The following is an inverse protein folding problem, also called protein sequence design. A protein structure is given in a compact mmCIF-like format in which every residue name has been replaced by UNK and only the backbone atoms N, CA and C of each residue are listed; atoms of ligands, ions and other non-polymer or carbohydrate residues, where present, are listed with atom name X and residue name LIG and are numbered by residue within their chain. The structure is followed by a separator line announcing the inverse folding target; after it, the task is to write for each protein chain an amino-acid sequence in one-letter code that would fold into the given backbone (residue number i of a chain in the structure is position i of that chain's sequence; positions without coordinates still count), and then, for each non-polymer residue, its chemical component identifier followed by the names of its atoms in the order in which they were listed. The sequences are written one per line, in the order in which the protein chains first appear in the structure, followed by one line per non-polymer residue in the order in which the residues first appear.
data_IF_492002522444
#
_entry.id   IF_492002522444
#
_cell.length_a   1.000
_cell.length_b   1.000
_cell.length_c   1.000
_cell.angle_alpha   90.00
_cell.angle_beta   90.00
_cell.angle_gamma   90.00
#
_symmetry.space_group_name_H-M   'P 1'
#
loop_
_entity.id
_entity.type
_entity.pdbx_description
1 polymer ?
#
# COMPACT_ATOMS: atom_id res chain seq x y z
N UNK A 1 -0.80 12.69 11.15
CA UNK A 1 -2.23 11.76 11.15
C UNK A 1 -1.93 10.50 10.30
N UNK A 2 -1.89 8.71 11.07
CA UNK A 2 -1.42 7.93 10.81
C UNK A 2 -2.47 7.23 9.42
N UNK A 3 -2.51 6.84 8.48
CA UNK A 3 -3.24 6.66 7.45
C UNK A 3 -2.71 5.05 6.63
N UNK A 4 -4.04 4.74 6.68
CA UNK A 4 -3.88 3.09 6.07
C UNK A 4 -4.70 3.34 4.95
N UNK A 5 -3.60 3.07 4.15
CA UNK A 5 -4.22 2.59 2.60
C UNK A 5 -4.40 1.08 1.68
N UNK A 6 -5.64 0.70 1.23
CA UNK A 6 -5.78 -0.34 0.79
C UNK A 6 -7.29 -0.50 0.24
N UNK A 7 -7.84 -1.75 0.12
CA UNK A 7 -9.50 -1.83 -0.27
C UNK A 7 -10.26 -2.56 0.89
N UNK A 8 -11.60 -1.93 1.26
CA UNK A 8 -11.98 -2.85 2.75
C UNK A 8 -12.43 -4.61 2.48
N UNK A 9 -12.16 -4.76 1.39
CA UNK A 9 -12.62 -6.37 1.69
C UNK A 9 -11.33 -7.08 1.24
N UNK A 10 -10.06 -6.75 2.16
CA UNK A 10 -8.99 -7.14 1.96
C UNK A 10 -8.49 -7.83 3.74
N UNK A 11 -8.23 -9.02 3.92
CA UNK A 11 -7.80 -9.72 4.67
C UNK A 11 -6.72 -9.23 5.48
N UNK A 12 -6.06 -8.76 5.10
CA UNK A 12 -4.57 -7.79 5.54
C UNK A 12 -4.70 -6.81 5.81
N UNK A 13 -5.69 -5.90 5.12
CA UNK A 13 -5.78 -4.78 5.61
C UNK A 13 -6.63 -4.66 6.46
N UNK A 14 -7.77 -5.31 6.15
CA UNK A 14 -8.53 -5.45 8.15
C UNK A 14 -7.69 -6.01 9.21
N UNK A 15 -6.90 -6.66 9.53
CA UNK A 15 -6.21 -6.98 10.07
C UNK A 15 -5.10 -5.83 10.35
N UNK A 16 -4.95 -4.70 9.66
CA UNK A 16 -3.67 -3.68 9.63
C UNK A 16 -4.69 -2.76 10.80
N UNK A 17 -5.78 -2.48 10.69
CA UNK A 17 -6.88 -1.90 10.76
C UNK A 17 -7.41 -1.75 12.26
N UNK A 18 -6.90 -3.50 12.77
CA UNK A 18 -7.76 -3.92 14.27
C UNK A 18 -6.51 -3.50 14.63
N UNK A 19 -5.41 -3.94 14.32
CA UNK A 19 -4.15 -4.18 14.97
C UNK A 19 -3.86 -2.82 15.74
N UNK A 20 -4.09 -1.54 14.90
CA UNK A 20 -3.96 0.01 15.18
C UNK A 20 -5.08 0.35 16.26
N UNK A 21 -6.34 -0.31 15.99
CA UNK A 21 -7.68 0.08 16.72
C UNK A 21 -7.50 -0.46 18.21
N UNK A 22 -7.26 -1.70 18.28
CA UNK A 22 -7.00 -2.46 19.64
C UNK A 22 -6.20 -1.70 20.28
N UNK A 23 -5.06 -0.98 19.50
CA UNK A 23 -3.96 -0.50 20.51
C UNK A 23 -3.73 1.03 20.75
N UNK A 24 -5.10 1.55 20.30
CA UNK A 24 -6.01 2.67 20.67
C UNK A 24 -5.32 4.09 19.87
N UNK A 25 -4.93 3.31 18.28
CA UNK A 25 -4.29 4.47 17.70
C UNK A 25 -5.22 4.76 16.46
N UNK A 26 -5.34 6.18 16.77
CA UNK A 26 -6.22 7.02 15.66
C UNK A 26 -5.54 6.90 14.56
N UNK A 27 -6.27 6.29 13.01
CA UNK A 27 -5.52 6.57 11.79
C UNK A 27 -6.84 6.49 10.86
N UNK A 28 -6.27 7.09 9.83
CA UNK A 28 -7.85 7.34 8.55
C UNK A 28 -7.66 6.10 7.75
N UNK A 29 -8.53 5.57 7.43
CA UNK A 29 -8.59 4.35 6.32
C UNK A 29 -8.71 4.87 5.11
N UNK A 30 -8.57 5.14 3.94
CA UNK A 30 -8.32 5.38 2.84
C UNK A 30 -7.92 4.18 1.75
N UNK A 31 -9.59 4.22 1.14
CA UNK A 31 -9.88 3.05 0.30
C UNK A 31 -9.75 3.42 -1.20
N UNK A 32 -8.85 2.48 -1.86
CA UNK A 32 -8.06 2.80 -2.94
C UNK A 32 -10.13 2.85 -4.25
N UNK A 33 -10.77 2.05 -3.88
CA UNK A 33 -12.44 2.32 -4.72
C UNK A 33 -13.29 3.28 -4.23
N UNK A 34 -13.51 3.57 -2.97
CA UNK A 34 -13.87 4.73 -3.10
C UNK A 34 -13.80 6.13 -2.65
N UNK A 35 -12.14 6.21 -2.42
CA UNK A 35 -11.57 7.49 -2.35
C UNK A 35 -10.23 7.99 -3.18
N UNK A 36 -10.55 6.86 -4.61
CA UNK A 36 -9.44 6.80 -5.60
C UNK A 36 -8.08 6.73 -5.16
N UNK A 37 -7.23 6.45 -5.91
CA UNK A 37 -5.51 6.47 -6.04
C UNK A 37 -4.98 7.24 -7.03
N UNK A 38 -4.39 8.27 -6.62
CA UNK A 38 -3.92 9.58 -7.52
C UNK A 38 -2.09 8.63 -8.47
N UNK A 39 -2.31 9.78 -9.14
CA UNK A 39 -0.96 9.36 -9.80
C UNK A 39 0.74 10.32 -8.86
N UNK A 40 0.00 10.93 -8.10
CA UNK A 40 1.01 11.74 -6.89
C UNK A 40 1.31 10.87 -5.71
N UNK A 41 0.03 10.52 -4.88
CA UNK A 41 0.46 8.89 -4.07
C UNK A 41 1.57 8.02 -4.51
N UNK A 42 1.34 7.74 -5.67
CA UNK A 42 1.82 6.62 -6.33
C UNK A 42 3.40 6.83 -6.36
N UNK A 43 3.18 7.83 -6.73
CA UNK A 43 4.78 8.60 -7.12
C UNK A 43 5.86 8.83 -5.88
N UNK A 44 4.95 9.50 -4.94
CA UNK A 44 5.17 9.13 -3.66
C UNK A 44 5.99 7.99 -2.91
N UNK A 45 4.90 7.30 -3.00
CA UNK A 45 5.51 5.77 -2.19
C UNK A 45 6.33 5.05 -3.02
N UNK A 46 6.49 5.35 -4.62
CA UNK A 46 7.78 4.76 -5.47
C UNK A 46 8.89 5.14 -5.06
N UNK A 47 9.15 6.62 -5.10
CA UNK A 47 10.29 7.42 -4.46
C UNK A 47 10.74 7.02 -2.99
N UNK A 48 9.96 6.28 -2.11
CA UNK A 48 10.01 6.06 -0.76
C UNK A 48 10.33 4.45 -0.69
N UNK A 49 10.03 4.24 -1.13
CA UNK A 49 10.46 2.02 -1.42
C UNK A 49 11.02 1.59 -2.44
N UNK A 50 10.59 2.49 -3.60
CA UNK A 50 11.08 1.65 -5.36
C UNK A 50 9.69 0.86 -5.28
N UNK A 51 9.47 0.56 -6.51
CA UNK A 51 8.21 0.03 -7.24
C UNK A 51 7.65 -0.98 -6.70
N UNK A 52 9.32 -2.13 -6.93
CA UNK A 52 9.36 -3.41 -6.64
C UNK A 52 8.78 -3.93 -5.48
N UNK A 53 9.05 -2.72 -4.28
CA UNK A 53 8.55 -3.28 -3.30
C UNK A 53 6.77 -3.08 -2.98
N UNK A 54 6.36 -2.15 -3.96
CA UNK A 54 4.93 -1.95 -3.83
C UNK A 54 4.04 -3.08 -4.80
N UNK A 55 4.85 -3.46 -5.60
CA UNK A 55 3.93 -4.52 -6.31
C UNK A 55 4.01 -6.23 -5.67
N UNK A 56 2.44 -6.55 -5.66
CA UNK A 56 2.33 -7.98 -5.18
C UNK A 56 2.56 -9.08 -6.21
N UNK A 57 3.48 -9.70 -6.42
CA UNK A 57 3.22 -10.66 -7.20
C UNK A 57 3.22 -11.76 -7.13
N UNK A 58 2.42 -11.92 -6.09
CA UNK A 58 1.68 -12.97 -5.35
C UNK A 58 0.12 -12.95 -5.43
N UNK A 59 -0.22 -11.66 -5.78
CA UNK A 59 -1.67 -11.37 -6.12
C UNK A 59 -2.37 -12.05 -7.42
N UNK A 60 -3.61 -12.32 -7.55
CA UNK A 60 -4.19 -12.56 -8.55
C UNK A 60 -4.03 -11.66 -9.94
N UNK A 61 -4.30 -10.24 -9.48
CA UNK A 61 -3.92 -9.47 -10.76
C UNK A 61 -2.77 -9.08 -11.16
N UNK A 62 -1.79 -9.66 -10.31
CA UNK A 62 0.06 -10.16 -10.94
C UNK A 62 -0.36 -11.12 -12.07
N UNK A 63 -1.18 -12.33 -11.54
CA UNK A 63 -1.28 -13.59 -12.34
C UNK A 63 -2.14 -13.30 -13.69
N UNK A 64 -2.93 -12.11 -13.44
CA UNK A 64 -3.84 -11.72 -14.83
C UNK A 64 -3.27 -11.11 -15.69
N UNK A 65 -2.00 -10.51 -14.98
CA UNK A 65 -1.92 -9.42 -16.38
C UNK A 65 -0.83 -10.31 -17.37
N UNK A 66 -0.80 -9.56 -18.85
CA UNK A 66 -0.57 -10.39 -19.93
C UNK A 66 1.25 -10.33 -19.83
N UNK A 67 1.66 -11.23 -20.35
CA UNK A 67 3.47 -11.33 -20.16
C UNK A 67 4.24 -9.97 -20.83
N UNK A 68 3.48 -9.60 -22.15
CA UNK A 68 4.36 -8.29 -22.07
C UNK A 68 4.11 -6.97 -21.17
N UNK A 69 3.05 -6.89 -20.46
CA UNK A 69 2.90 -5.70 -19.65
C UNK A 69 3.67 -6.04 -18.47
N UNK A 70 4.25 -7.54 -18.13
CA UNK A 70 4.87 -7.85 -16.92
C UNK A 70 6.15 -7.75 -16.85
N UNK A 71 6.76 -8.39 -18.25
CA UNK A 71 8.24 -7.91 -18.40
C UNK A 71 8.40 -6.74 -19.24
N UNK A 72 6.90 -5.72 -19.59
CA UNK A 72 7.48 -4.43 -19.64
C UNK A 72 7.79 -3.50 -18.37
N UNK A 73 7.41 -3.57 -17.38
CA UNK A 73 7.27 -3.16 -16.43
C UNK A 73 9.17 -2.12 -16.01
N UNK A 74 8.34 -0.64 -15.59
CA UNK A 74 9.69 0.42 -15.68
C UNK A 74 9.30 1.73 -15.05
N UNK A 75 10.34 2.29 -14.63
CA UNK A 75 10.02 3.64 -14.13
C UNK A 75 9.05 4.02 -14.81
N UNK A 76 9.17 4.13 -16.34
CA UNK A 76 8.14 5.17 -17.31
C UNK A 76 6.85 4.96 -17.59
N UNK A 77 6.22 3.58 -16.87
CA UNK A 77 5.39 3.21 -17.24
C UNK A 77 4.77 2.62 -15.75
N UNK A 78 5.61 2.35 -14.61
CA UNK A 78 4.53 1.80 -13.15
C UNK A 78 3.70 2.83 -12.83
N UNK A 79 4.07 3.96 -12.65
CA UNK A 79 2.58 4.82 -11.73
C UNK A 79 1.39 4.54 -12.80
N UNK A 80 1.44 4.48 -14.09
CA UNK A 80 -0.12 4.41 -14.98
C UNK A 80 -0.27 3.42 -14.37
N UNK A 81 0.25 2.27 -14.69
CA UNK A 81 -0.13 0.43 -14.53
C UNK A 81 -0.59 0.37 -12.95
N UNK A 82 -0.18 0.98 -11.84
CA UNK A 82 -0.21 1.03 -10.83
C UNK A 82 -1.86 1.82 -10.48
N UNK A 83 -1.68 2.95 -10.93
CA UNK A 83 -2.53 3.50 -10.77
C UNK A 83 -4.42 3.15 -11.97
N UNK A 84 -4.45 2.53 -13.01
CA UNK A 84 -5.26 1.77 -13.11
C UNK A 84 -5.59 0.31 -13.09
N UNK A 85 -4.76 -0.09 -12.28
CA UNK A 85 -4.56 -1.11 -11.46
C UNK A 85 -4.40 -1.38 -10.25
N UNK A 86 -4.77 -0.93 -8.86
CA UNK A 86 -4.66 -0.52 -7.56
C UNK A 86 -4.73 -2.43 -6.99
N UNK A 87 -5.13 -2.70 -7.21
CA UNK A 87 -5.20 -4.53 -6.61
C UNK A 87 -3.41 -5.27 -7.47
N UNK A 88 -2.40 -4.43 -8.01
CA UNK A 88 -1.44 -4.94 -8.18
C UNK A 88 -0.77 -4.41 -7.03
N UNK A 89 -0.63 -3.17 -5.90
CA UNK A 89 -0.15 -2.63 -5.24
C UNK A 89 -0.55 -3.70 -3.53
N UNK A 90 1.01 -3.95 -3.38
CA UNK A 90 0.94 -5.03 -1.79
C UNK A 90 0.04 -4.02 -0.99
N UNK A 91 -0.54 -4.18 -0.21
CA UNK A 91 -1.85 -3.76 1.29
C UNK A 91 -1.53 -4.60 2.60
N UNK A 92 -1.84 -3.74 3.06
CA UNK A 92 -1.90 -2.31 3.46
C UNK A 92 -0.64 -1.26 2.55
N UNK A 93 -0.99 -0.13 2.64
CA UNK A 93 0.56 0.60 2.74
C UNK A 93 -0.19 1.52 3.69
N UNK A 94 0.92 1.64 4.70
CA UNK A 94 0.85 2.32 6.13
C UNK A 94 1.46 3.69 6.22
N UNK A 95 1.17 5.29 6.26
CA UNK A 95 2.02 5.98 6.32
C UNK A 95 2.26 6.91 7.66
N UNK A 96 2.81 7.46 7.94
CA UNK A 96 2.85 8.69 8.97
C UNK A 96 4.25 9.73 8.60
N UNK A 97 3.49 10.88 8.50
CA UNK A 97 4.44 11.45 8.29
C UNK A 97 5.49 11.59 6.97
N UNK A 98 6.87 10.94 7.07
CA UNK A 98 7.45 10.72 5.87
C UNK A 98 8.07 9.41 5.73
N UNK A 99 6.91 8.60 6.77
CA UNK A 99 7.39 7.04 6.76
C UNK A 99 6.04 6.03 6.15
N UNK A 100 6.71 5.47 5.86
CA UNK A 100 6.22 3.82 4.89
C UNK A 100 6.17 2.72 5.22
N UNK A 101 5.19 1.92 5.69
CA UNK A 101 5.60 0.74 5.36
C UNK A 101 4.79 -0.66 4.36
N UNK A 102 4.79 -1.41 3.92
CA UNK A 102 4.10 -1.44 2.97
C UNK A 102 3.78 -3.18 2.89
N UNK A 103 2.24 -3.20 3.29
CA UNK A 103 1.95 -4.89 3.77
C UNK A 103 1.90 -4.68 5.15
N UNK A 104 1.64 -6.15 6.14
CA UNK A 104 1.50 -5.88 7.60
C UNK A 104 2.80 -6.39 8.11
N UNK A 105 3.34 -5.87 8.93
CA UNK A 105 4.49 -6.27 9.73
C UNK A 105 4.27 -5.79 10.82
N UNK A 106 4.30 -6.58 12.02
CA UNK A 106 3.68 -6.10 12.84
C UNK A 106 5.05 -5.54 13.60
N UNK A 107 6.61 -5.84 13.13
CA UNK A 107 7.73 -5.21 14.17
C UNK A 107 7.42 -3.68 13.97
N UNK A 108 7.47 -3.63 12.48
CA UNK A 108 7.66 -1.92 11.91
C UNK A 108 6.74 -1.54 12.52
N UNK A 109 4.92 -1.71 12.27
CA UNK A 109 4.14 -1.24 12.89
C UNK A 109 4.18 -1.24 14.65
N UNK A 110 5.24 -2.12 15.39
CA UNK A 110 5.47 -1.63 16.60
C UNK A 110 6.49 -0.42 16.76
N UNK A 111 7.29 -0.60 15.79
CA UNK A 111 8.56 0.71 16.35
C UNK A 111 7.85 1.91 15.90
N UNK A 112 6.85 2.33 14.63
CA UNK A 112 5.88 3.15 14.34
C UNK A 112 5.12 3.74 15.59
N UNK A 113 4.69 2.61 16.06
CA UNK A 113 3.99 3.21 17.29
C UNK A 113 4.82 3.81 18.65
N UNK A 114 6.22 3.29 18.80
CA UNK A 114 6.73 4.00 19.98
C UNK A 114 7.26 5.58 19.59
N UNK A 115 7.46 6.01 18.22
CA UNK A 115 7.35 6.76 17.70
C UNK A 115 6.09 7.73 18.27
N UNK A 116 4.98 7.50 18.04
CA UNK A 116 3.68 8.02 18.48
C UNK A 116 3.40 8.70 20.09
N UNK A 117 4.32 8.02 20.48
CA UNK A 117 4.40 8.19 22.16
C UNK A 117 4.60 9.89 22.79
#
# INVERSE_FOLDING_TARGET
MLKIYGISNCDTVNKARKWFTSRQVEHHFHDFRTDGLTAHLVKNWIFKTGWEALVNKRSSSWRMLDNATRDGLSDSNIVSVLTEKPTLIKRPVVTYEDQIIVGFKEDQFGTLLDQLK
#
